data_IF_500644282276
#
_entry.id   IF_500644282276
#
_cell.length_a   1.000
_cell.length_b   1.000
_cell.length_c   1.000
_cell.angle_alpha   90.00
_cell.angle_beta   90.00
_cell.angle_gamma   90.00
#
_symmetry.space_group_name_H-M   'P 1'
#
loop_
_entity.id
_entity.type
_entity.pdbx_description
1 polymer ?
#
# COMPACT_ATOMS: atom_id res chain seq x y z
N UNK A 1 55.76 24.55 3.12
CA UNK A 1 54.70 25.34 2.07
C UNK A 1 53.63 24.28 1.31
N UNK A 2 52.37 24.23 1.41
CA UNK A 2 51.26 23.43 0.96
C UNK A 2 50.72 22.34 1.59
N UNK A 3 49.62 21.40 0.94
CA UNK A 3 48.63 22.00 1.80
C UNK A 3 47.71 20.85 1.45
N UNK A 4 46.51 20.79 2.22
CA UNK A 4 45.60 19.75 2.63
C UNK A 4 44.70 20.27 1.36
N UNK A 5 44.61 18.69 1.07
CA UNK A 5 43.12 18.17 0.13
C UNK A 5 42.29 17.76 0.64
N UNK A 6 41.20 18.23 1.35
CA UNK A 6 40.02 17.19 1.75
C UNK A 6 39.39 16.66 0.70
N UNK A 7 39.10 15.35 0.50
CA UNK A 7 37.54 14.43 -0.35
C UNK A 7 37.18 13.87 0.79
N UNK A 8 36.66 15.32 1.13
CA UNK A 8 34.96 15.26 2.18
C UNK A 8 33.89 15.55 1.46
N UNK A 9 33.45 14.93 0.43
CA UNK A 9 32.47 14.73 -0.63
C UNK A 9 31.79 13.57 -1.00
N UNK A 10 32.07 12.52 -0.45
CA UNK A 10 31.05 11.05 -0.91
C UNK A 10 29.97 11.18 0.38
N UNK A 11 29.82 12.02 1.34
CA UNK A 11 29.32 11.33 2.47
C UNK A 11 27.64 12.09 2.52
N UNK A 12 26.95 12.70 1.82
CA UNK A 12 26.39 13.75 1.72
C UNK A 12 24.66 13.36 0.82
N UNK A 13 24.76 12.47 -0.10
CA UNK A 13 24.31 11.81 -1.34
C UNK A 13 23.31 10.31 -0.09
N UNK A 14 23.69 10.32 0.72
CA UNK A 14 23.03 8.86 1.44
C UNK A 14 22.11 9.14 2.61
N UNK A 15 22.03 10.50 3.25
CA UNK A 15 20.99 10.48 4.14
C UNK A 15 20.21 11.23 3.94
N UNK A 16 19.77 11.74 2.59
CA UNK A 16 18.15 11.82 1.83
C UNK A 16 17.75 11.00 0.68
N UNK A 17 17.89 9.23 0.98
CA UNK A 17 17.83 8.53 -0.10
C UNK A 17 16.43 8.25 -0.13
N UNK A 18 15.35 8.91 0.48
CA UNK A 18 13.97 9.32 0.18
C UNK A 18 13.04 8.76 0.08
N UNK A 19 13.77 7.60 0.06
CA UNK A 19 12.84 6.03 -1.03
C UNK A 19 14.03 5.05 -0.85
N UNK A 20 14.36 4.73 0.26
CA UNK A 20 14.58 3.52 0.89
C UNK A 20 13.55 2.22 0.72
N UNK A 21 13.74 1.48 0.52
CA UNK A 21 12.51 0.33 0.60
C UNK A 21 11.66 0.39 2.03
N UNK A 22 12.36 0.35 3.28
CA UNK A 22 11.61 0.60 4.26
C UNK A 22 10.55 1.84 4.25
N UNK A 23 10.88 3.14 4.03
CA UNK A 23 10.40 4.20 3.96
C UNK A 23 8.88 3.99 3.34
N UNK A 24 9.47 3.50 2.02
CA UNK A 24 8.40 2.96 1.31
C UNK A 24 6.98 2.11 1.65
N UNK A 25 7.67 1.41 1.67
CA UNK A 25 6.82 -0.14 2.43
C UNK A 25 6.00 0.51 3.88
N UNK A 26 6.93 1.48 4.55
CA UNK A 26 5.88 1.97 5.65
C UNK A 26 4.83 2.89 5.20
N UNK A 27 5.16 3.70 4.00
CA UNK A 27 3.87 4.70 3.73
C UNK A 27 3.20 3.67 3.36
N UNK A 28 3.44 2.77 2.25
CA UNK A 28 2.05 1.84 1.58
C UNK A 28 1.46 1.18 2.53
N UNK A 29 2.54 0.88 3.62
CA UNK A 29 1.54 -0.38 4.94
C UNK A 29 0.21 1.09 5.67
N UNK A 30 0.94 2.18 5.95
CA UNK A 30 0.44 3.43 6.53
C UNK A 30 -1.38 3.66 5.60
N UNK A 31 -0.95 4.39 4.20
CA UNK A 31 -1.75 4.39 3.41
C UNK A 31 -2.56 3.10 3.34
N UNK A 32 -2.75 1.88 3.38
CA UNK A 32 -3.50 0.67 3.21
C UNK A 32 -3.88 0.60 4.50
N UNK A 33 -3.99 0.82 5.91
CA UNK A 33 -4.17 0.57 6.99
C UNK A 33 -5.95 1.60 7.39
N UNK A 34 -5.27 3.29 6.91
CA UNK A 34 -6.12 4.15 6.61
C UNK A 34 -7.61 3.31 5.71
N UNK A 35 -7.06 3.40 4.48
CA UNK A 35 -8.13 2.39 3.39
C UNK A 35 -8.72 1.15 3.97
N UNK A 36 -8.01 0.73 4.72
CA UNK A 36 -9.01 -0.21 5.57
C UNK A 36 -9.23 -0.40 6.64
N UNK A 37 -9.27 0.43 7.12
CA UNK A 37 -10.02 0.43 8.58
C UNK A 37 -11.62 1.54 8.03
N UNK A 38 -11.59 2.68 6.98
CA UNK A 38 -12.43 3.20 5.95
C UNK A 38 -13.42 2.13 5.82
N UNK A 39 -13.36 0.90 4.75
CA UNK A 39 -13.47 -0.01 4.02
C UNK A 39 -14.22 -0.76 5.37
N UNK A 40 -13.68 -0.74 6.85
CA UNK A 40 -14.05 -1.48 7.76
C UNK A 40 -15.60 -1.19 8.69
N UNK A 41 -15.14 0.30 8.62
CA UNK A 41 -16.49 1.24 8.82
C UNK A 41 -17.78 0.72 7.65
N UNK A 42 -17.53 1.42 6.54
CA UNK A 42 -18.60 0.95 5.82
C UNK A 42 -19.72 -0.29 5.74
N UNK A 43 -18.79 -1.14 5.17
CA UNK A 43 -18.98 -2.93 5.98
C UNK A 43 -19.70 -2.74 7.01
N UNK A 44 -19.54 -2.51 8.16
CA UNK A 44 -20.00 -2.75 9.54
C UNK A 44 -21.32 -1.52 9.81
N UNK A 45 -21.94 -0.67 8.88
CA UNK A 45 -22.55 0.24 8.73
C UNK A 45 -23.86 0.12 7.74
N UNK A 46 -23.12 -1.61 6.56
CA UNK A 46 -23.83 -1.92 5.44
C UNK A 46 -24.88 -2.39 6.06
N UNK A 47 -26.16 -2.66 5.20
CA UNK A 47 -26.97 -3.24 5.61
C UNK A 47 -27.16 -4.85 4.68
N UNK A 48 -26.52 -4.77 3.48
CA UNK A 48 -25.98 -5.99 2.57
C UNK A 48 -24.90 -5.93 2.01
N UNK A 49 -24.08 -7.00 2.61
CA UNK A 49 -22.61 -7.13 2.07
C UNK A 49 -22.63 -8.88 1.50
N UNK A 50 -21.97 -8.99 0.67
CA UNK A 50 -21.70 -10.04 0.06
C UNK A 50 -19.99 -10.28 -0.82
N UNK A 51 -19.50 -11.65 -0.58
CA UNK A 51 -17.97 -11.79 -0.45
C UNK A 51 -17.75 -12.43 -1.52
N UNK A 52 -17.16 -12.57 -2.52
CA UNK A 52 -16.43 -13.56 -3.51
C UNK A 52 -14.84 -14.11 -3.56
N UNK A 53 -14.67 -15.11 -3.24
CA UNK A 53 -13.42 -15.83 -3.47
C UNK A 53 -13.12 -15.90 -4.58
N UNK A 54 -12.31 -16.06 -5.32
CA UNK A 54 -11.78 -16.53 -6.26
C UNK A 54 -10.08 -16.90 -6.00
N UNK A 55 -9.68 -18.12 -7.00
CA UNK A 55 -8.68 -19.04 -6.94
C UNK A 55 -7.98 -18.40 -8.30
N UNK A 56 -6.89 -18.07 -8.52
CA UNK A 56 -5.88 -18.58 -9.75
C UNK A 56 -5.01 -19.13 -9.75
N UNK A 57 -4.69 -20.32 -10.69
CA UNK A 57 -3.31 -20.52 -9.76
C UNK A 57 -2.22 -19.83 -11.05
N UNK A 58 -1.19 -19.41 -10.79
CA UNK A 58 -0.15 -18.62 -11.30
C UNK A 58 0.64 -20.30 -12.63
N UNK A 59 1.54 -18.95 -12.98
CA UNK A 59 2.21 -19.68 -14.01
C UNK A 59 2.96 -20.62 -12.99
N UNK A 60 3.42 -20.52 -11.88
CA UNK A 60 4.31 -21.03 -11.05
C UNK A 60 3.41 -22.53 -10.20
N UNK A 61 2.50 -22.58 -10.67
CA UNK A 61 1.73 -23.73 -10.24
C UNK A 61 1.06 -22.85 -8.66
N UNK A 62 1.71 -21.97 -8.14
CA UNK A 62 0.94 -21.85 -6.76
C UNK A 62 -0.44 -20.72 -7.30
N UNK A 63 -1.31 -21.06 -5.91
CA UNK A 63 -2.76 -20.56 -5.78
C UNK A 63 -2.74 -19.18 -5.81
N UNK A 64 -3.33 -18.52 -6.09
CA UNK A 64 -3.31 -17.19 -6.05
C UNK A 64 -4.97 -16.55 -5.28
N UNK A 65 -5.24 -16.37 -4.25
CA UNK A 65 -6.54 -16.06 -4.20
C UNK A 65 -7.18 -15.11 -3.66
N UNK A 66 -7.92 -14.35 -4.52
CA UNK A 66 -8.29 -12.99 -4.25
C UNK A 66 -9.82 -12.86 -3.60
N UNK A 67 -9.79 -11.93 -2.58
CA UNK A 67 -10.98 -11.94 -1.90
C UNK A 67 -11.92 -10.45 -2.73
N UNK A 68 -13.26 -10.42 -2.75
CA UNK A 68 -13.64 -9.11 -2.73
C UNK A 68 -15.25 -8.69 -2.44
N UNK A 69 -14.97 -7.79 -1.50
CA UNK A 69 -16.28 -6.91 -1.05
C UNK A 69 -17.28 -6.22 -1.64
N UNK A 70 -18.37 -6.84 -1.82
CA UNK A 70 -19.59 -5.68 -2.01
C UNK A 70 -20.26 -5.06 -0.96
N UNK A 71 -20.60 -3.96 -0.83
CA UNK A 71 -21.33 -3.33 -0.11
C UNK A 71 -22.18 -1.74 0.00
N UNK A 72 -23.27 -1.63 0.13
CA UNK A 72 -23.86 -0.70 -0.50
C UNK A 72 -23.68 0.76 0.50
N UNK A 73 -23.26 1.72 -0.13
CA UNK A 73 -23.07 2.93 1.30
C UNK A 73 -24.03 3.54 1.13
N UNK A 74 -24.05 4.59 2.35
CA UNK A 74 -25.29 5.61 2.34
C UNK A 74 -25.58 6.54 0.77
N UNK A 75 -24.97 6.37 -0.13
CA UNK A 75 -24.85 7.46 -1.19
C UNK A 75 -25.26 6.91 -2.25
N UNK A 76 -25.36 5.74 -2.31
CA UNK A 76 -25.64 4.58 -3.31
C UNK A 76 -24.45 3.51 -3.57
N UNK A 77 -24.34 3.14 -4.75
CA UNK A 77 -23.04 2.43 -5.32
C UNK A 77 -22.29 3.75 -5.97
N UNK A 78 -20.82 4.09 -5.37
CA UNK A 78 -20.11 5.33 -6.25
C UNK A 78 -19.23 3.99 -6.55
N UNK A 79 -19.36 4.26 -8.26
CA UNK A 79 -18.03 3.26 -9.32
C UNK A 79 -17.16 4.39 -9.17
N UNK A 80 -15.95 4.10 -8.51
CA UNK A 80 -14.88 5.61 -8.49
C UNK A 80 -14.18 4.69 -9.79
N UNK A 81 -14.43 5.18 -11.51
CA UNK A 81 -13.49 4.66 -12.21
C UNK A 81 -11.87 5.33 -12.55
#
# INVERSE_FOLDING_TARGET
MKARAAARGSALNSVFSGLSSDIQNDLIKSIAQVIRDEIKSEINFAKFVSVIADETPDISHREQMSVIFRYLTKTGIEEDL
#
